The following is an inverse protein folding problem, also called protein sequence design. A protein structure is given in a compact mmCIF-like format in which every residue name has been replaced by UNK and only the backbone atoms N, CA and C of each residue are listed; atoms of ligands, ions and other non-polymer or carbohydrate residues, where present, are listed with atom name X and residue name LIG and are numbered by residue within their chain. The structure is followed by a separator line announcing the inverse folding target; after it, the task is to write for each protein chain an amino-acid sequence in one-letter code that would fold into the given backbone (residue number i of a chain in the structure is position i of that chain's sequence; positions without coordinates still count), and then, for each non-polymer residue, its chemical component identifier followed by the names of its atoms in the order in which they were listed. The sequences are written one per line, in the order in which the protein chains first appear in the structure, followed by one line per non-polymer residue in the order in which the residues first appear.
data_IF_772210076997
#
_entry.id   IF_772210076997
#
_cell.length_a   1.000
_cell.length_b   1.000
_cell.length_c   1.000
_cell.angle_alpha   90.00
_cell.angle_beta   90.00
_cell.angle_gamma   90.00
#
_symmetry.space_group_name_H-M   'P 1'
#
loop_
_entity.id
_entity.type
_entity.pdbx_description
1 polymer ?
#
# COMPACT_ATOMS: atom_id res chain seq x y z
N UNK A 1 19.71 -21.56 -36.24
CA UNK A 1 20.20 -20.71 -35.02
C UNK A 1 18.87 -20.02 -34.61
N UNK A 2 18.25 -19.72 -35.70
CA UNK A 2 16.86 -18.64 -35.85
C UNK A 2 15.89 -19.50 -34.90
N UNK A 3 15.60 -21.20 -35.06
CA UNK A 3 14.58 -21.63 -34.78
C UNK A 3 14.80 -22.37 -33.31
N UNK A 4 15.87 -22.61 -32.91
CA UNK A 4 16.38 -22.91 -31.64
C UNK A 4 16.20 -21.70 -30.60
N UNK A 5 16.42 -20.74 -31.07
CA UNK A 5 16.00 -19.63 -30.10
C UNK A 5 14.35 -19.42 -29.73
N UNK A 6 13.41 -19.57 -30.84
CA UNK A 6 11.86 -19.53 -30.82
C UNK A 6 11.44 -20.80 -30.11
N UNK A 7 12.41 -21.88 -30.33
CA UNK A 7 11.43 -22.91 -29.23
C UNK A 7 12.09 -22.60 -28.04
N UNK A 8 13.30 -22.42 -27.43
CA UNK A 8 13.40 -21.80 -26.50
C UNK A 8 12.32 -20.87 -25.36
N UNK A 9 12.45 -19.89 -26.05
CA UNK A 9 11.10 -18.99 -25.73
C UNK A 9 9.69 -19.33 -25.53
N UNK A 10 9.59 -20.57 -26.46
CA UNK A 10 8.12 -20.95 -26.39
C UNK A 10 7.79 -22.33 -25.08
N UNK A 11 9.47 -22.89 -24.82
CA UNK A 11 9.61 -23.79 -23.50
C UNK A 11 9.20 -22.72 -22.13
N UNK A 12 9.99 -21.66 -22.37
CA UNK A 12 9.85 -20.41 -21.04
C UNK A 12 8.68 -20.62 -20.61
N UNK A 13 7.48 -20.01 -21.73
CA UNK A 13 6.93 -18.80 -21.44
C UNK A 13 5.34 -20.14 -20.91
N UNK A 14 5.92 -21.95 -21.51
CA UNK A 14 4.88 -23.06 -20.37
C UNK A 14 5.64 -23.00 -18.82
N UNK A 15 6.61 -22.89 -18.53
CA UNK A 15 6.69 -22.91 -17.18
C UNK A 15 6.10 -21.48 -16.61
N UNK A 16 5.48 -21.02 -17.09
CA UNK A 16 4.61 -19.89 -16.63
C UNK A 16 2.80 -20.30 -16.52
N UNK A 17 3.05 -21.26 -16.70
CA UNK A 17 1.38 -21.87 -16.83
C UNK A 17 0.85 -22.07 -14.79
N UNK A 18 0.04 -21.59 -14.93
CA UNK A 18 -0.54 -21.67 -13.43
C UNK A 18 -0.89 -23.12 -12.86
N UNK A 19 -0.21 -23.86 -11.97
CA UNK A 19 -0.68 -25.56 -11.82
C UNK A 19 -2.35 -25.13 -11.03
N UNK A 20 -3.49 -25.83 -11.71
CA UNK A 20 -4.68 -26.07 -11.53
C UNK A 20 -4.35 -26.68 -10.26
N UNK A 21 -3.97 -26.39 -8.84
CA UNK A 21 -4.85 -26.84 -7.86
C UNK A 21 -5.80 -26.13 -7.29
N UNK A 22 -6.71 -26.99 -7.80
CA UNK A 22 -8.47 -26.71 -6.93
C UNK A 22 -8.05 -26.63 -5.78
N UNK A 23 -7.74 -25.57 -4.28
CA UNK A 23 -8.12 -25.63 -3.06
C UNK A 23 -9.80 -24.94 -2.87
N UNK A 24 -10.30 -25.76 -1.91
CA UNK A 24 -11.52 -25.22 -1.93
C UNK A 24 -11.70 -24.13 -1.25
N UNK A 25 -12.45 -23.14 -2.13
CA UNK A 25 -12.39 -21.95 -1.69
C UNK A 25 -13.59 -21.85 -0.66
N UNK A 26 -12.93 -21.29 0.51
CA UNK A 26 -14.39 -20.87 0.93
C UNK A 26 -14.60 -19.59 0.64
N UNK A 27 -15.21 -19.03 -0.25
CA UNK A 27 -15.65 -17.63 -1.18
C UNK A 27 -15.92 -16.61 0.12
N UNK A 28 -15.16 -16.04 0.41
CA UNK A 28 -15.69 -14.88 1.30
C UNK A 28 -15.96 -13.52 0.56
N UNK A 29 -16.79 -13.74 -0.04
CA UNK A 29 -17.12 -12.80 -0.88
C UNK A 29 -17.95 -11.32 -0.06
N UNK A 30 -17.31 -10.35 0.27
CA UNK A 30 -17.67 -8.83 1.19
C UNK A 30 -19.37 -9.03 0.40
N UNK A 31 -19.80 -8.55 1.20
CA UNK A 31 -21.63 -8.15 0.75
C UNK A 31 -21.77 -7.13 1.62
N UNK A 32 -22.68 -6.07 1.25
CA UNK A 32 -23.12 -4.97 1.91
C UNK A 32 -23.28 -5.08 3.23
N UNK A 33 -24.34 -6.56 3.98
CA UNK A 33 -24.38 -6.89 4.90
C UNK A 33 -23.08 -7.09 5.94
N UNK A 34 -21.60 -7.33 4.77
CA UNK A 34 -21.20 -7.80 5.69
C UNK A 34 -20.41 -6.13 6.20
N UNK A 35 -20.43 -5.32 5.23
CA UNK A 35 -19.89 -3.89 5.21
C UNK A 35 -20.47 -3.10 6.61
N UNK A 36 -21.86 -3.64 7.10
CA UNK A 36 -22.86 -2.82 8.01
C UNK A 36 -22.55 -3.51 8.92
N UNK A 37 -22.40 -4.85 9.27
CA UNK A 37 -21.77 -5.48 10.01
C UNK A 37 -20.10 -4.91 10.69
N UNK A 38 -19.55 -5.17 9.55
CA UNK A 38 -18.24 -4.36 9.96
C UNK A 38 -18.10 -2.59 10.79
N UNK A 39 -18.74 -2.00 10.31
CA UNK A 39 -19.15 -0.25 10.20
C UNK A 39 -19.41 -0.54 12.05
N UNK A 40 -20.42 -1.28 12.36
CA UNK A 40 -20.46 -1.35 13.67
C UNK A 40 -20.24 -1.83 14.63
N UNK A 41 -18.93 -2.95 13.90
CA UNK A 41 -18.01 -3.05 15.42
C UNK A 41 -16.91 -1.97 14.99
N UNK A 42 -16.57 -1.14 14.11
CA UNK A 42 -15.45 -0.14 14.08
C UNK A 42 -16.17 0.85 14.70
N UNK A 43 -16.76 1.38 14.23
CA UNK A 43 -17.93 3.04 14.88
C UNK A 43 -19.19 2.45 15.43
N UNK A 44 -19.37 2.04 16.63
CA UNK A 44 -20.94 2.04 16.63
C UNK A 44 -21.51 3.04 16.86
N UNK A 45 -21.26 4.30 16.82
CA UNK A 45 -21.72 5.77 16.84
C UNK A 45 -21.94 6.53 15.22
N UNK A 46 -21.32 5.94 14.59
CA UNK A 46 -21.16 7.21 12.70
C UNK A 46 -22.21 5.45 11.96
N UNK A 47 -21.77 4.11 12.67
CA UNK A 47 -21.83 2.98 11.66
C UNK A 47 -22.01 2.68 10.23
N UNK A 48 -22.54 2.46 9.54
CA UNK A 48 -22.35 2.53 8.32
C UNK A 48 -22.72 3.92 7.30
N UNK A 49 -21.92 4.19 6.90
CA UNK A 49 -21.71 5.10 6.02
C UNK A 49 -21.44 5.30 4.41
N UNK A 50 -22.33 5.41 3.82
CA UNK A 50 -22.41 5.52 2.40
C UNK A 50 -22.69 6.11 1.65
N UNK A 51 -22.75 8.02 1.56
CA UNK A 51 -23.30 8.81 0.89
C UNK A 51 -22.88 8.90 -0.43
N UNK A 52 -22.42 8.45 -1.33
CA UNK A 52 -22.11 8.01 -2.22
C UNK A 52 -23.18 6.99 -3.31
N UNK A 53 -23.60 6.01 -2.41
CA UNK A 53 -23.79 4.56 -2.32
C UNK A 53 -22.67 3.94 -3.52
N UNK A 54 -21.73 3.77 -2.94
CA UNK A 54 -20.82 3.19 -3.65
C UNK A 54 -20.80 1.99 -3.45
N UNK A 55 -21.12 1.23 -2.52
CA UNK A 55 -21.47 -0.21 -2.18
C UNK A 55 -22.32 -1.11 -2.92
N UNK A 56 -23.35 -0.45 -4.02
CA UNK A 56 -24.34 -0.55 -4.70
C UNK A 56 -23.88 -0.60 -6.13
N UNK A 57 -22.76 0.05 -6.12
CA UNK A 57 -22.51 -0.01 -8.01
C UNK A 57 -21.50 -1.06 -8.26
N UNK A 58 -21.62 -1.25 -9.57
CA UNK A 58 -20.63 -2.48 -10.17
C UNK A 58 -19.80 -1.45 -11.47
N UNK A 59 -18.90 -1.30 -10.97
CA UNK A 59 -17.87 -0.52 -11.82
C UNK A 59 -17.27 -1.75 -12.72
N UNK A 60 -17.31 -2.79 -12.50
CA UNK A 60 -16.65 -3.84 -13.14
C UNK A 60 -17.39 -4.89 -13.95
N UNK A 61 -18.51 -4.54 -14.00
CA UNK A 61 -19.69 -5.40 -14.46
C UNK A 61 -19.29 -6.85 -13.92
N UNK A 62 -18.97 -6.96 -13.03
CA UNK A 62 -18.89 -8.30 -11.93
C UNK A 62 -19.83 -8.36 -10.73
N UNK A 63 -20.54 -7.46 -10.92
CA UNK A 63 -21.33 -7.30 -9.31
C UNK A 63 -20.85 -6.56 -8.32
N UNK A 64 -21.98 -6.01 -7.44
CA UNK A 64 -21.48 -5.42 -6.68
C UNK A 64 -20.10 -5.75 -5.43
N UNK A 65 -20.57 -7.25 -5.03
CA UNK A 65 -19.32 -7.30 -4.27
C UNK A 65 -17.94 -7.40 -4.45
N UNK A 66 -17.62 -7.50 -5.98
CA UNK A 66 -16.00 -7.19 -6.56
C UNK A 66 -16.00 -5.17 -6.11
N UNK A 67 -17.07 -5.05 -6.68
CA UNK A 67 -16.98 -3.80 -6.25
C UNK A 67 -16.26 -3.23 -5.06
N UNK A 68 -17.59 -3.56 -3.63
CA UNK A 68 -16.81 -3.59 -2.19
C UNK A 68 -15.47 -4.27 -2.09
N UNK A 69 -14.87 -5.34 -2.44
CA UNK A 69 -13.53 -5.88 -2.13
C UNK A 69 -13.12 -4.92 -2.69
N UNK A 70 -12.93 -4.74 -3.93
CA UNK A 70 -12.11 -3.17 -4.46
C UNK A 70 -11.45 -1.98 -3.72
N UNK A 71 -12.56 -1.69 -3.14
CA UNK A 71 -12.72 -0.31 -2.28
C UNK A 71 -12.03 -0.62 -0.66
N UNK A 72 -13.02 -1.44 -0.51
CA UNK A 72 -12.29 -2.20 0.67
C UNK A 72 -10.67 -2.41 0.75
N UNK A 73 -9.92 -3.56 -0.53
CA UNK A 73 -8.98 -3.72 -0.38
C UNK A 73 -8.16 -2.47 -0.66
N UNK A 74 -8.89 -1.47 -1.18
CA UNK A 74 -8.15 0.17 -1.28
C UNK A 74 -8.17 1.04 -0.03
N UNK A 75 -9.06 0.94 0.91
CA UNK A 75 -9.02 1.47 2.39
C UNK A 75 -7.88 0.75 3.19
N UNK A 76 -7.77 -0.37 2.87
CA UNK A 76 -6.85 -1.03 3.92
C UNK A 76 -5.34 -0.83 3.56
N UNK A 77 -5.37 -0.86 2.28
CA UNK A 77 -4.12 -0.49 1.21
C UNK A 77 -3.43 0.82 1.89
N UNK A 78 -4.14 1.98 1.32
CA UNK A 78 -4.25 3.63 1.86
C UNK A 78 -3.86 3.20 3.63
N UNK A 79 -4.39 2.99 4.32
CA UNK A 79 -4.83 2.37 5.70
C UNK A 79 -2.96 2.48 6.05
N UNK A 80 -2.97 1.45 5.57
CA UNK A 80 -0.82 0.81 6.04
C UNK A 80 -0.43 1.72 5.46
N UNK A 81 -0.48 2.03 4.68
CA UNK A 81 0.64 2.76 3.95
C UNK A 81 0.53 4.43 4.81
N UNK A 82 -0.80 5.09 4.89
CA UNK A 82 -0.72 6.87 6.01
C UNK A 82 -0.20 5.60 7.63
N UNK A 83 -0.04 4.71 7.84
CA UNK A 83 0.09 4.31 9.28
C UNK A 83 1.73 4.16 9.50
N UNK A 84 2.43 3.77 8.45
CA UNK A 84 3.63 3.54 8.18
C UNK A 84 4.31 5.38 7.64
N UNK A 85 3.68 5.99 6.74
CA UNK A 85 3.74 7.67 6.64
C UNK A 85 3.83 8.08 7.70
N UNK A 86 2.98 8.13 8.36
CA UNK A 86 2.93 9.10 10.04
C UNK A 86 4.16 8.75 11.19
N UNK A 87 4.29 7.66 10.97
CA UNK A 87 5.56 7.47 12.07
C UNK A 87 6.29 7.39 11.16
N UNK A 88 6.97 7.44 9.90
CA UNK A 88 7.93 7.71 9.22
C UNK A 88 8.35 8.79 9.31
N UNK A 89 6.96 10.14 8.67
CA UNK A 89 6.82 11.32 8.83
C UNK A 89 7.61 12.07 10.68
N UNK A 90 7.43 11.11 11.63
CA UNK A 90 7.74 11.70 12.85
C UNK A 90 9.53 11.37 13.00
N UNK A 91 9.30 10.10 12.63
CA UNK A 91 11.09 9.90 12.91
C UNK A 91 12.19 10.35 12.11
N UNK A 92 11.59 10.71 10.96
CA UNK A 92 12.40 11.54 9.72
C UNK A 92 12.91 13.05 10.40
N UNK A 93 11.69 13.81 11.20
CA UNK A 93 11.78 15.29 11.69
C UNK A 93 12.51 15.43 12.57
N UNK A 94 13.16 14.08 13.07
CA UNK A 94 13.90 13.93 14.18
C UNK A 94 15.04 13.03 14.43
N UNK A 95 15.53 12.20 13.50
CA UNK A 95 16.35 11.28 13.09
C UNK A 95 16.64 10.76 11.86
N UNK A 96 18.28 10.67 11.34
CA UNK A 96 18.47 10.36 9.90
C UNK A 96 19.65 9.51 10.30
N UNK A 97 19.93 8.44 9.42
CA UNK A 97 21.08 7.33 9.84
C UNK A 97 22.35 7.91 9.64
N UNK A 98 23.19 7.57 10.23
CA UNK A 98 24.81 8.35 10.18
C UNK A 98 25.54 7.52 9.05
N UNK A 99 24.74 6.48 8.32
CA UNK A 99 25.54 5.87 7.03
C UNK A 99 25.33 6.58 5.88
N UNK A 100 26.07 6.88 5.15
CA UNK A 100 26.21 7.14 3.30
C UNK A 100 24.66 6.97 3.22
N UNK A 101 24.02 7.40 2.48
CA UNK A 101 22.93 7.20 1.84
C UNK A 101 23.01 6.82 0.02
N UNK A 102 23.96 7.35 -0.21
CA UNK A 102 24.39 6.86 -1.73
C UNK A 102 25.38 6.03 -1.47
N UNK A 103 26.19 5.31 -2.78
CA UNK A 103 27.61 4.36 -3.26
C UNK A 103 28.49 5.67 -3.01
N UNK A 104 28.68 6.67 -3.39
CA UNK A 104 29.86 7.77 -3.33
C UNK A 104 29.95 8.16 -2.52
N UNK A 105 29.39 7.80 -0.93
CA UNK A 105 29.75 8.66 0.30
C UNK A 105 28.59 9.37 0.27
N UNK A 106 27.58 10.09 -0.14
CA UNK A 106 26.90 10.93 0.15
C UNK A 106 26.17 10.86 1.43
N UNK A 107 25.63 11.69 2.37
CA UNK A 107 25.26 12.04 3.71
C UNK A 107 23.51 11.65 3.17
N UNK A 108 22.74 11.05 4.41
CA UNK A 108 21.01 11.77 4.50
C UNK A 108 20.58 12.94 4.07
N UNK A 109 19.64 13.25 3.98
CA UNK A 109 19.18 14.74 3.64
C UNK A 109 19.21 15.24 5.16
N UNK A 110 19.10 15.88 5.71
CA UNK A 110 19.29 16.45 7.51
C UNK A 110 17.76 16.97 7.76
N UNK A 111 17.97 16.10 9.29
CA UNK A 111 16.71 16.05 10.01
C UNK A 111 15.79 17.47 9.81
N UNK A 112 16.76 18.53 9.93
CA UNK A 112 16.08 20.01 10.03
C UNK A 112 15.42 20.51 8.41
N UNK A 113 15.21 20.06 7.82
CA UNK A 113 14.50 20.02 6.74
C UNK A 113 13.01 19.25 7.09
N UNK A 114 11.87 19.13 6.45
CA UNK A 114 10.69 19.00 6.44
C UNK A 114 11.00 17.72 5.72
N UNK A 115 10.38 16.71 5.95
CA UNK A 115 9.90 15.18 5.31
C UNK A 115 9.76 15.22 3.72
N UNK A 116 8.90 15.63 3.31
CA UNK A 116 8.92 16.35 2.05
C UNK A 116 10.35 17.47 1.63
N UNK A 117 10.81 17.94 2.20
CA UNK A 117 11.71 18.68 1.31
C UNK A 117 13.36 17.49 1.77
N UNK A 118 13.12 16.70 1.95
CA UNK A 118 14.29 15.58 2.42
C UNK A 118 14.05 14.24 1.46
N UNK A 119 12.35 14.26 0.79
CA UNK A 119 12.88 13.52 0.12
C UNK A 119 12.53 13.64 -1.28
N UNK A 120 12.58 15.33 -1.28
CA UNK A 120 13.24 16.54 -2.89
C UNK A 120 14.53 16.22 -3.47
N UNK A 121 15.57 15.89 -1.62
CA UNK A 121 16.57 15.92 -1.69
C UNK A 121 17.52 14.92 -2.32
N UNK A 122 16.62 13.69 -2.33
CA UNK A 122 16.87 12.36 -2.66
C UNK A 122 17.04 12.40 -4.18
N UNK A 123 17.75 11.52 -4.30
CA UNK A 123 18.56 11.47 -6.14
C UNK A 123 17.74 10.63 -6.39
N UNK A 124 17.73 11.36 -7.89
CA UNK A 124 16.51 11.07 -8.62
C UNK A 124 16.54 8.93 -9.08
N UNK A 125 17.75 8.47 -9.22
CA UNK A 125 17.97 7.55 -9.49
C UNK A 125 17.76 6.33 -8.21
N UNK A 126 17.46 6.82 -7.00
CA UNK A 126 17.12 6.36 -5.87
C UNK A 126 15.67 6.19 -5.78
N UNK A 127 14.63 7.31 -5.93
CA UNK A 127 13.50 7.42 -6.16
C UNK A 127 12.83 6.25 -7.26
N UNK A 128 13.60 6.16 -8.26
CA UNK A 128 13.48 4.67 -9.30
C UNK A 128 13.38 3.46 -8.86
N UNK A 129 14.11 3.64 -7.66
CA UNK A 129 14.47 1.93 -7.32
C UNK A 129 13.39 2.17 -6.37
N UNK A 130 12.82 3.04 -5.42
CA UNK A 130 11.82 3.00 -4.66
C UNK A 130 10.78 2.97 -5.23
N UNK A 131 10.41 3.21 -6.27
CA UNK A 131 8.97 3.37 -7.03
C UNK A 131 8.88 1.94 -8.03
N UNK A 132 9.96 1.16 -8.50
CA UNK A 132 10.15 -0.25 -9.13
C UNK A 132 9.65 -1.30 -8.08
N UNK A 133 10.26 -1.19 -6.96
CA UNK A 133 10.22 -2.24 -5.68
C UNK A 133 8.86 -2.18 -5.48
N UNK A 134 8.03 -1.09 -5.00
CA UNK A 134 6.88 -0.82 -5.10
C UNK A 134 6.10 -1.45 -6.29
N UNK A 135 6.06 -1.12 -6.92
CA UNK A 135 5.43 -1.08 -8.12
C UNK A 135 5.44 -3.08 -8.52
N UNK A 136 6.56 -3.48 -8.21
CA UNK A 136 7.06 -5.01 -8.09
C UNK A 136 5.78 -5.73 -7.03
N UNK A 137 5.68 -4.83 -5.76
CA UNK A 137 4.98 -5.78 -5.03
C UNK A 137 3.39 -5.69 -5.06
N UNK A 138 3.60 -4.62 -5.95
CA UNK A 138 1.68 -4.28 -6.43
C UNK A 138 1.35 -5.02 -7.10
N UNK A 139 2.07 -5.42 -8.40
CA UNK A 139 1.97 -6.20 -9.34
C UNK A 139 1.74 -7.69 -8.79
N UNK A 140 2.74 -7.85 -7.78
CA UNK A 140 2.32 -9.22 -6.96
C UNK A 140 1.25 -9.66 -6.77
N UNK A 141 0.54 -8.64 -5.72
CA UNK A 141 -0.43 -8.74 -4.83
C UNK A 141 -1.93 -9.22 -6.13
N UNK A 142 -1.80 -8.04 -7.12
CA UNK A 142 -2.43 -8.19 -8.10
C UNK A 142 -2.32 -9.57 -9.06
N UNK A 143 -1.42 -9.23 -9.17
CA UNK A 143 -1.65 -11.42 -9.75
C UNK A 143 -1.43 -12.45 -8.74
N UNK A 144 -2.34 -12.49 -7.55
CA UNK A 144 -2.45 -13.47 -6.77
C UNK A 144 -1.09 -13.97 -6.43
N UNK A 145 -0.01 -13.45 -6.16
CA UNK A 145 1.53 -14.20 -5.63
C UNK A 145 1.82 -15.11 -7.01
N UNK A 146 1.24 -15.23 -8.34
CA UNK A 146 1.62 -15.75 -9.56
C UNK A 146 0.51 -16.94 -9.39
N UNK A 147 -0.45 -16.77 -9.07
CA UNK A 147 -1.48 -17.81 -9.11
C UNK A 147 -1.96 -18.71 -7.56
N UNK A 148 -0.84 -18.10 -6.97
CA UNK A 148 -0.73 -19.19 -5.29
C UNK A 148 -2.01 -19.12 -4.65
N UNK A 149 -3.06 -17.82 -4.99
CA UNK A 149 -4.07 -17.44 -4.42
C UNK A 149 -4.92 -16.52 -5.41
N UNK A 150 -6.14 -16.60 -5.15
CA UNK A 150 -7.37 -16.10 -6.44
C UNK A 150 -7.15 -14.23 -5.94
N UNK A 151 -7.60 -13.36 -6.90
CA UNK A 151 -7.62 -12.34 -6.96
C UNK A 151 -8.69 -11.78 -5.91
N UNK A 152 -8.71 -11.05 -5.04
CA UNK A 152 -9.52 -10.27 -4.16
C UNK A 152 -11.00 -10.44 -4.48
N UNK A 153 -11.13 -9.81 -5.60
CA UNK A 153 -12.69 -9.23 -6.42
C UNK A 153 -13.35 -10.76 -6.60
N UNK A 154 -12.66 -11.79 -6.48
CA UNK A 154 -12.91 -13.06 -7.02
C UNK A 154 -13.37 -14.29 -5.50
N UNK A 155 -13.19 -13.22 -4.27
CA UNK A 155 -13.05 -13.68 -3.35
C UNK A 155 -11.98 -14.58 -2.16
N UNK A 156 -11.01 -13.75 -2.47
CA UNK A 156 -9.92 -13.75 -1.63
C UNK A 156 -10.11 -12.36 -0.30
N UNK A 157 -9.77 -12.80 0.62
CA UNK A 157 -9.98 -11.71 1.84
C UNK A 157 -8.90 -10.92 1.07
N UNK A 158 -9.62 -9.79 1.45
CA UNK A 158 -8.82 -7.86 1.19
C UNK A 158 -7.81 -8.06 2.51
N UNK A 159 -7.05 -7.16 2.31
CA UNK A 159 -6.25 -7.01 2.84
C UNK A 159 -5.20 -7.68 3.49
N UNK A 160 -5.44 -9.27 2.69
CA UNK A 160 -4.64 -10.52 2.36
C UNK A 160 -3.44 -10.33 1.48
N UNK A 161 -2.07 -10.13 1.81
CA UNK A 161 -0.74 -10.39 0.82
C UNK A 161 -0.94 -12.02 0.42
N UNK A 162 -0.62 -12.13 -1.03
CA UNK A 162 -0.15 -13.17 -1.42
C UNK A 162 1.39 -13.62 -0.39
N UNK A 163 1.76 -14.86 -0.19
CA UNK A 163 2.89 -15.48 0.12
C UNK A 163 3.64 -15.46 -1.22
N UNK A 164 4.93 -15.29 -1.07
CA UNK A 164 6.31 -15.29 -1.77
C UNK A 164 6.78 -17.02 -2.39
N UNK A 165 5.68 -18.17 -2.34
CA UNK A 165 6.08 -19.31 -2.20
C UNK A 165 6.74 -19.74 -3.61
N UNK A 166 6.38 -18.94 -5.14
CA UNK A 166 6.62 -19.20 -6.13
C UNK A 166 8.19 -18.56 -6.25
N UNK A 167 8.69 -17.55 -5.77
CA UNK A 167 10.16 -16.82 -5.36
C UNK A 167 11.09 -17.94 -4.49
N UNK A 168 10.25 -18.45 -3.50
CA UNK A 168 10.64 -19.10 -2.61
C UNK A 168 11.15 -20.27 -3.14
N UNK A 169 10.50 -21.16 -4.00
CA UNK A 169 10.25 -22.48 -4.60
C UNK A 169 11.36 -22.58 -5.65
N UNK A 170 11.39 -21.47 -6.58
CA UNK A 170 11.88 -21.59 -7.82
C UNK A 170 13.38 -21.21 -8.33
N UNK A 171 13.69 -19.47 -7.03
CA UNK A 171 14.60 -18.57 -7.40
C UNK A 171 15.66 -18.71 -6.17
N UNK A 172 15.30 -17.93 -4.90
CA UNK A 172 15.72 -17.82 -3.70
C UNK A 172 15.00 -17.81 -2.52
N UNK A 173 15.21 -18.08 -1.15
CA UNK A 173 14.70 -17.92 0.07
C UNK A 173 14.13 -16.42 0.05
N UNK A 174 13.13 -16.31 0.18
CA UNK A 174 12.50 -14.70 0.33
C UNK A 174 11.79 -14.80 1.73
N UNK A 175 11.54 -14.10 2.01
CA UNK A 175 10.54 -13.90 3.71
C UNK A 175 9.06 -13.69 3.31
N UNK A 176 7.71 -14.07 3.54
CA UNK A 176 6.57 -13.02 3.15
C UNK A 176 6.72 -12.08 3.78
N UNK A 177 5.82 -10.86 2.90
CA UNK A 177 5.51 -9.81 4.19
C UNK A 177 4.70 -9.73 4.95
N UNK A 178 3.80 -10.75 4.84
CA UNK A 178 2.29 -11.02 6.46
C UNK A 178 3.30 -12.28 7.15
N UNK A 179 3.64 -12.37 8.37
CA UNK A 179 4.03 -13.18 9.48
C UNK A 179 5.64 -13.86 9.08
N UNK A 180 6.33 -13.11 8.93
CA UNK A 180 7.75 -13.95 7.86
C UNK A 180 8.17 -15.22 8.79
N UNK A 181 7.55 -14.92 10.65
CA UNK A 181 8.04 -15.61 11.85
C UNK A 181 7.21 -16.71 12.19
N UNK A 182 6.09 -16.18 11.34
CA UNK A 182 5.12 -17.35 12.23
C UNK A 182 4.64 -17.10 13.08
N UNK A 183 4.25 -15.77 13.97
CA UNK A 183 4.11 -15.99 15.20
C UNK A 183 2.54 -15.45 15.21
N UNK A 184 1.73 -15.96 14.29
CA UNK A 184 0.25 -15.41 14.27
C UNK A 184 -0.37 -16.62 14.00
N UNK A 185 0.25 -17.71 13.86
CA UNK A 185 -0.32 -19.17 13.55
C UNK A 185 -1.01 -19.88 14.25
N UNK A 186 -0.96 -19.30 15.87
CA UNK A 186 -2.08 -19.57 16.51
C UNK A 186 -2.74 -18.71 17.50
N UNK A 187 -3.31 -18.05 16.75
CA UNK A 187 -3.59 -16.66 17.02
C UNK A 187 -5.32 -17.52 17.12
N UNK A 188 -5.86 -16.75 17.99
CA UNK A 188 -7.32 -17.10 18.33
C UNK A 188 -8.62 -15.98 17.12
N UNK A 189 -9.40 -16.65 16.94
CA UNK A 189 -10.33 -15.84 16.07
C UNK A 189 -10.87 -14.82 16.50
N UNK A 190 -11.45 -14.48 17.57
CA UNK A 190 -11.69 -13.80 18.36
C UNK A 190 -10.53 -12.49 18.27
N UNK A 191 -9.20 -12.84 18.96
CA UNK A 191 -8.02 -11.84 18.75
C UNK A 191 -7.75 -11.35 17.41
N UNK A 192 -8.07 -12.30 16.11
CA UNK A 192 -7.79 -11.72 14.86
C UNK A 192 -8.54 -10.71 14.51
N UNK A 193 -10.37 -10.80 14.62
CA UNK A 193 -11.05 -10.03 14.42
C UNK A 193 -10.78 -8.57 15.17
N UNK A 194 -10.67 -8.27 16.34
CA UNK A 194 -9.65 -7.16 17.31
C UNK A 194 -9.18 -6.55 16.30
N UNK A 195 -8.03 -7.40 16.05
CA UNK A 195 -6.91 -6.77 15.44
C UNK A 195 -7.17 -6.66 13.97
N UNK A 196 -7.88 -6.79 12.85
CA UNK A 196 -8.42 -6.58 12.08
C UNK A 196 -9.15 -4.97 12.08
N UNK A 197 -10.10 -5.15 13.75
CA UNK A 197 -10.84 -4.20 13.52
C UNK A 197 -9.76 -2.72 14.08
N UNK A 198 -8.80 -3.01 14.85
CA UNK A 198 -8.20 -2.11 15.37
C UNK A 198 -6.71 -1.52 14.14
N UNK A 199 -6.54 -2.45 12.85
CA UNK A 199 -6.00 -1.83 12.00
C UNK A 199 -6.42 -0.95 10.94
N UNK A 200 -7.86 -1.44 10.66
CA UNK A 200 -8.52 -0.16 10.09
C UNK A 200 -8.90 0.65 10.69
N UNK A 201 -9.26 0.89 12.09
CA UNK A 201 -9.01 1.88 12.69
C UNK A 201 -7.89 3.25 12.91
N UNK A 202 -7.24 2.55 12.85
CA UNK A 202 -5.75 3.01 13.35
C UNK A 202 -5.03 3.35 11.78
N UNK A 203 -5.73 2.84 10.34
CA UNK A 203 -5.00 2.90 9.43
C UNK A 203 -6.54 4.73 9.10
N UNK A 204 -7.68 4.76 9.55
CA UNK A 204 -8.42 5.73 9.07
C UNK A 204 -7.94 7.14 9.59
N UNK A 205 -7.44 6.62 11.31
CA UNK A 205 -7.01 7.53 11.74
C UNK A 205 -5.79 8.21 11.62
N UNK A 206 -4.82 7.54 11.01
CA UNK A 206 -3.43 7.60 10.60
C UNK A 206 -3.62 8.21 8.88
N UNK A 207 -4.23 8.39 8.25
CA UNK A 207 -5.06 8.90 7.02
C UNK A 207 -5.02 10.57 7.36
N UNK A 208 -5.99 10.70 8.58
CA UNK A 208 -6.39 12.20 9.07
C UNK A 208 -5.30 12.53 9.58
N UNK A 209 -3.97 11.96 9.91
CA UNK A 209 -3.25 12.30 10.77
C UNK A 209 -1.85 13.35 9.99
N UNK A 210 -1.33 11.91 8.82
CA UNK A 210 -0.45 12.63 7.81
C UNK A 210 -1.32 13.86 6.87
N UNK A 211 -2.44 13.50 6.89
CA UNK A 211 -2.71 14.70 5.85
C UNK A 211 -3.12 15.81 6.91
N UNK A 212 -2.98 16.22 7.79
CA UNK A 212 -3.00 16.74 8.93
C UNK A 212 -1.24 17.43 8.82
N UNK A 213 -0.63 16.77 8.91
CA UNK A 213 0.96 17.05 9.16
C UNK A 213 1.13 17.46 7.34
N UNK A 214 0.68 17.30 6.36
CA UNK A 214 1.13 17.79 4.90
C UNK A 214 0.32 19.33 4.83
N UNK A 215 -0.90 19.19 5.91
CA UNK A 215 -1.82 20.55 5.36
C UNK A 215 -1.11 21.83 6.63
N UNK A 216 -0.65 21.58 7.60
CA UNK A 216 0.80 22.01 8.75
C UNK A 216 1.56 22.53 7.97
N UNK A 217 1.82 22.31 7.48
CA UNK A 217 3.40 22.19 6.63
C UNK A 217 2.87 23.63 5.12
N UNK A 218 2.28 22.82 4.55
CA UNK A 218 1.87 23.62 3.35
C UNK A 218 1.19 25.31 3.61
N UNK A 219 0.52 24.99 4.58
CA UNK A 219 -0.47 26.39 5.18
C UNK A 219 -0.43 26.53 6.57
N UNK A 220 0.51 27.46 6.74
CA UNK A 220 0.50 28.29 8.19
C UNK A 220 -0.59 27.78 9.13
N UNK A 221 -0.93 27.44 9.94
CA UNK A 221 -1.67 27.89 10.82
C UNK A 221 -3.23 27.10 10.16
N UNK A 222 -3.24 26.04 9.61
CA UNK A 222 -4.17 25.55 8.92
C UNK A 222 -4.53 24.40 10.04
N UNK A 223 -3.62 23.77 10.72
CA UNK A 223 -3.82 22.79 12.01
C UNK A 223 -3.07 23.68 13.42
N UNK A 224 -3.74 23.99 14.08
CA UNK A 224 -3.67 25.30 15.55
C UNK A 224 -2.86 24.44 16.31
N UNK A 225 -2.91 22.83 16.36
CA UNK A 225 -2.22 22.38 17.58
C UNK A 225 -0.76 21.75 16.77
N UNK A 226 -0.25 21.73 15.89
CA UNK A 226 0.89 22.21 15.05
C UNK A 226 1.68 23.56 14.68
N UNK A 227 1.14 24.75 14.63
CA UNK A 227 1.23 25.77 14.90
C UNK A 227 2.47 26.38 15.10
N UNK A 228 2.98 25.95 15.97
CA UNK A 228 4.47 26.14 16.77
C UNK A 228 5.62 24.90 16.70
N UNK A 229 5.32 24.09 15.71
CA UNK A 229 6.06 22.64 15.68
C UNK A 229 6.29 22.55 13.72
N UNK A 230 5.12 22.71 13.40
CA UNK A 230 5.17 23.09 11.34
C UNK A 230 6.14 23.90 11.03
N UNK A 231 6.95 23.15 10.04
CA UNK A 231 8.29 24.34 9.23
C UNK A 231 7.53 24.41 8.21
N UNK A 232 7.01 25.61 7.17
CA UNK A 232 6.72 26.23 6.24
C UNK A 232 7.58 25.16 4.89
N UNK A 233 6.83 24.02 3.66
CA UNK A 233 6.81 23.83 2.90
C UNK A 233 6.19 24.20 1.71
N UNK A 234 7.29 25.04 0.92
CA UNK A 234 6.76 25.85 -0.23
C UNK A 234 6.92 24.91 -1.48
N UNK A 235 7.44 23.54 -1.73
CA UNK A 235 7.03 22.36 -2.79
C UNK A 235 5.74 21.93 -3.10
N UNK A 236 5.58 20.96 -3.61
CA UNK A 236 4.21 20.63 -3.97
C UNK A 236 4.37 19.29 -3.03
N UNK A 237 3.90 18.76 -2.51
CA UNK A 237 4.16 17.01 -1.91
C UNK A 237 2.93 15.85 -2.64
N UNK A 238 2.56 16.95 -3.48
CA UNK A 238 1.85 15.92 -4.68
C UNK A 238 2.59 15.28 -5.67
N UNK A 239 4.00 16.09 -5.63
CA UNK A 239 4.90 15.65 -6.99
C UNK A 239 5.90 15.61 -6.39
N UNK A 240 5.84 13.85 -7.18
CA UNK A 240 7.30 13.17 -6.17
C UNK A 240 8.69 13.20 -6.87
N UNK A 241 8.39 13.93 -7.67
CA UNK A 241 9.90 14.10 -8.92
C UNK A 241 10.08 15.36 -8.95
N UNK A 242 9.60 16.55 -8.10
CA UNK A 242 9.29 17.95 -8.16
C UNK A 242 11.37 18.53 -8.66
N UNK A 243 11.27 19.34 -9.34
CA UNK A 243 12.54 20.25 -9.88
C UNK A 243 13.31 18.79 -10.79
N UNK A 244 13.07 18.00 -11.01
CA UNK A 244 13.79 17.07 -12.03
C UNK A 244 12.92 16.98 -13.26
N UNK A 245 11.44 16.84 -12.96
CA UNK A 245 10.95 16.76 -14.75
C UNK A 245 9.72 18.07 -14.62
N UNK A 246 10.04 18.69 -15.75
CA UNK A 246 9.00 19.83 -16.70
C UNK A 246 7.52 18.95 -16.31
N UNK A 247 6.87 19.31 -15.24
CA UNK A 247 4.96 18.83 -15.19
C UNK A 247 4.27 20.09 -16.41
N UNK A 248 4.28 20.66 -17.70
CA UNK A 248 3.98 21.09 -18.54
C UNK A 248 2.37 20.83 -18.51
N UNK A 249 2.14 19.66 -18.01
CA UNK A 249 0.87 19.16 -18.99
C UNK A 249 -0.33 19.77 -18.11
N UNK A 250 -0.31 20.30 -17.38
CA UNK A 250 -2.18 21.05 -16.52
C UNK A 250 -2.00 21.97 -15.64
N UNK A 251 -1.09 23.17 -16.05
CA UNK A 251 -1.00 24.16 -14.83
C UNK A 251 -0.91 25.64 -16.09
N UNK A 252 -1.18 25.83 -17.27
CA UNK A 252 -1.28 26.33 -18.17
C UNK A 252 -2.13 26.54 -19.11
N UNK A 253 -3.76 25.84 -18.77
CA UNK A 253 -4.79 26.16 -18.45
C UNK A 253 -5.86 27.34 -18.18
#
# INVERSE_FOLDING_TARGET
MKLAILATLAATATAFAPATTKAPTSQLSETKADLEALAVKANPTVKFYDPLNLAEQDFWGKGNEATIAWLRQSEIKHGRIAMFAFVGYIVQSNFVFPWAQTLDGSPHPSPDLVPEAQWDAVPEAAKWQIFAVISMLELWDECGGGGAMEHYTKGRQVGKYPPFTLFRDNVHFVLDLYDPFGFNKNMSEETKERRLTAELNNGRLAQLGIFGFLCADKIPGSVPALSDIAIPYEGNPMIPFEGQFSYHIWYDL
#
